data_IF_577429477450
#
_entry.id   IF_577429477450
#
_cell.length_a   1.000
_cell.length_b   1.000
_cell.length_c   1.000
_cell.angle_alpha   90.00
_cell.angle_beta   90.00
_cell.angle_gamma   90.00
#
_symmetry.space_group_name_H-M   'P 1'
#
loop_
_entity.id
_entity.type
_entity.pdbx_description
1 polymer ?
#
# COMPACT_ATOMS: atom_id res chain seq x y z
N UNK A 1 28.28 -52.92 -15.50
CA UNK A 1 26.75 -52.38 -16.55
C UNK A 1 27.29 -50.99 -16.48
N UNK A 2 28.26 -50.61 -17.85
CA UNK A 2 28.33 -49.35 -18.03
C UNK A 2 27.38 -48.88 -19.79
N UNK A 3 26.36 -48.23 -19.70
CA UNK A 3 25.91 -47.76 -21.06
C UNK A 3 26.17 -46.02 -20.89
N UNK A 4 26.51 -45.52 -21.80
CA UNK A 4 26.62 -44.12 -22.02
C UNK A 4 25.78 -42.88 -22.25
N UNK A 5 25.67 -42.19 -21.92
CA UNK A 5 24.69 -40.97 -21.63
C UNK A 5 25.49 -39.29 -22.45
N UNK A 6 25.77 -39.26 -24.16
CA UNK A 6 26.31 -37.86 -24.39
C UNK A 6 26.21 -36.75 -23.66
N UNK A 7 26.82 -35.69 -23.44
CA UNK A 7 26.02 -34.38 -23.22
C UNK A 7 27.45 -33.80 -23.97
N UNK A 8 26.25 -32.57 -24.95
CA UNK A 8 27.15 -31.57 -26.18
C UNK A 8 28.37 -30.81 -25.33
N UNK A 9 29.20 -30.89 -26.32
CA UNK A 9 30.20 -29.97 -25.50
C UNK A 9 30.03 -28.61 -25.83
N UNK A 10 30.59 -28.02 -25.00
CA UNK A 10 30.45 -25.90 -24.70
C UNK A 10 31.26 -25.62 -25.63
N UNK A 11 30.19 -25.20 -26.85
CA UNK A 11 31.04 -24.49 -27.62
C UNK A 11 31.31 -22.93 -27.35
N UNK A 12 32.43 -22.71 -27.44
CA UNK A 12 33.73 -21.50 -27.30
C UNK A 12 33.80 -20.83 -28.52
N UNK A 13 33.34 -19.29 -28.53
CA UNK A 13 33.89 -19.21 -30.14
C UNK A 13 35.27 -18.01 -30.03
N UNK A 14 35.44 -18.30 -30.96
CA UNK A 14 36.86 -18.03 -31.16
C UNK A 14 37.85 -16.70 -30.90
N UNK A 15 36.68 -15.37 -30.42
CA UNK A 15 37.12 -14.26 -30.55
C UNK A 15 37.21 -13.34 -29.13
N UNK A 16 37.28 -14.66 -27.89
CA UNK A 16 37.78 -14.08 -26.36
C UNK A 16 37.09 -13.42 -25.90
N UNK A 17 35.93 -12.67 -26.55
CA UNK A 17 35.05 -11.61 -26.04
C UNK A 17 34.31 -11.75 -24.94
N UNK A 18 33.73 -11.71 -23.94
CA UNK A 18 32.81 -11.40 -22.55
C UNK A 18 32.37 -10.16 -22.96
N UNK A 19 30.92 -10.43 -23.60
CA UNK A 19 29.71 -9.32 -23.83
C UNK A 19 29.04 -9.59 -22.41
N UNK A 20 29.98 -8.90 -21.45
CA UNK A 20 28.87 -8.21 -20.22
C UNK A 20 28.22 -6.76 -21.14
N UNK A 21 27.08 -6.95 -21.02
CA UNK A 21 26.08 -5.50 -21.01
C UNK A 21 24.95 -6.05 -22.30
N UNK A 22 23.90 -5.65 -21.96
CA UNK A 22 23.37 -4.49 -21.11
C UNK A 22 21.89 -5.17 -20.62
N UNK A 23 21.97 -5.36 -19.46
CA UNK A 23 20.85 -5.71 -18.46
C UNK A 23 20.07 -4.04 -18.39
N UNK A 24 18.77 -3.73 -19.87
CA UNK A 24 18.42 -2.47 -19.63
C UNK A 24 18.13 -2.43 -17.93
N UNK A 25 18.33 -1.69 -17.39
CA UNK A 25 17.34 -1.46 -16.06
C UNK A 25 16.77 -0.15 -16.46
N UNK A 26 15.36 -0.47 -16.74
CA UNK A 26 14.32 0.79 -16.89
C UNK A 26 14.55 1.80 -15.75
N UNK A 27 15.26 2.61 -16.42
CA UNK A 27 15.76 3.41 -15.09
C UNK A 27 14.57 5.16 -15.44
N UNK A 28 13.65 5.20 -16.17
CA UNK A 28 12.54 6.19 -16.51
C UNK A 28 11.25 5.30 -15.59
N UNK A 29 11.17 4.68 -14.87
CA UNK A 29 9.61 3.90 -13.88
C UNK A 29 9.87 4.74 -12.77
N UNK A 30 11.14 4.81 -12.30
CA UNK A 30 11.36 5.07 -10.42
C UNK A 30 10.87 6.45 -10.15
N UNK A 31 10.75 7.54 -10.98
CA UNK A 31 10.66 8.61 -10.32
C UNK A 31 9.08 9.01 -10.44
N UNK A 32 8.57 8.71 -11.30
CA UNK A 32 7.25 8.79 -11.73
C UNK A 32 6.26 8.01 -10.91
N UNK A 33 6.70 6.54 -10.65
CA UNK A 33 6.07 5.96 -9.27
C UNK A 33 6.31 6.35 -7.81
N UNK A 34 7.28 7.04 -7.23
CA UNK A 34 7.81 7.39 -6.38
C UNK A 34 6.82 8.59 -6.25
N UNK A 35 6.82 9.40 -7.04
CA UNK A 35 5.79 10.78 -7.31
C UNK A 35 4.30 10.88 -6.95
N UNK A 36 4.19 9.60 -7.67
CA UNK A 36 2.71 9.21 -7.63
C UNK A 36 2.50 8.13 -6.32
N UNK A 37 2.81 7.49 -5.20
CA UNK A 37 2.97 6.69 -3.94
C UNK A 37 2.82 7.90 -3.26
N UNK A 38 3.56 9.07 -3.32
CA UNK A 38 3.61 9.97 -2.52
C UNK A 38 2.22 11.23 -2.20
N UNK A 39 1.56 11.42 -3.60
CA UNK A 39 0.36 11.86 -3.70
C UNK A 39 -0.99 11.29 -3.04
N UNK A 40 -0.63 9.51 -3.37
CA UNK A 40 -1.37 8.71 -2.59
C UNK A 40 -1.19 8.06 -1.57
N UNK A 41 0.04 8.85 -0.67
CA UNK A 41 -0.06 8.68 0.55
C UNK A 41 -0.10 9.92 1.55
N UNK A 42 -0.14 11.37 1.01
CA UNK A 42 -0.81 12.71 1.31
C UNK A 42 -2.12 12.33 1.56
N UNK A 43 -2.95 11.74 0.41
CA UNK A 43 -4.55 11.62 0.07
C UNK A 43 -5.14 10.42 1.01
N UNK A 44 -4.57 9.46 1.61
CA UNK A 44 -4.80 8.84 2.43
C UNK A 44 -4.65 9.34 4.24
N UNK A 45 -3.18 10.13 3.84
CA UNK A 45 -2.87 10.78 5.34
C UNK A 45 -4.22 11.93 5.36
N UNK A 46 -4.82 12.45 4.18
CA UNK A 46 -5.86 13.59 4.59
C UNK A 46 -7.58 12.89 4.85
N UNK A 47 -7.27 12.08 4.15
CA UNK A 47 -8.52 10.42 4.79
C UNK A 47 -8.69 10.29 6.28
N UNK A 48 -7.39 9.73 6.72
CA UNK A 48 -6.81 9.29 8.43
C UNK A 48 -7.55 10.12 8.76
N UNK A 49 -7.09 11.77 8.47
CA UNK A 49 -7.02 12.75 9.62
C UNK A 49 -8.96 13.04 9.59
N UNK A 50 -9.72 13.07 8.33
CA UNK A 50 -10.95 13.75 8.18
C UNK A 50 -11.98 12.40 8.68
N UNK A 51 -11.51 11.38 8.89
CA UNK A 51 -12.09 10.20 9.55
C UNK A 51 -12.27 10.38 11.31
N UNK A 52 -10.85 10.51 11.51
CA UNK A 52 -10.58 11.07 12.63
C UNK A 52 -11.91 11.83 13.61
N UNK A 53 -11.46 13.23 12.90
CA UNK A 53 -12.31 14.37 13.06
C UNK A 53 -14.49 13.53 13.00
N UNK A 54 -14.41 13.17 12.09
CA UNK A 54 -15.70 12.47 12.05
C UNK A 54 -16.26 11.37 13.42
N UNK A 55 -15.28 10.57 13.06
CA UNK A 55 -15.47 9.89 15.18
C UNK A 55 -15.33 10.56 15.71
N UNK A 56 -14.58 11.50 16.07
CA UNK A 56 -14.77 12.41 17.52
C UNK A 56 -15.63 13.32 17.79
N UNK A 57 -16.26 13.77 16.35
CA UNK A 57 -17.79 14.55 16.20
C UNK A 57 -18.73 13.42 16.53
N UNK A 58 -18.73 12.25 15.95
CA UNK A 58 -20.12 11.42 16.53
C UNK A 58 -19.83 10.82 17.69
N UNK A 59 -18.63 10.99 18.14
CA UNK A 59 -18.91 10.32 19.69
C UNK A 59 -19.70 11.55 20.55
N UNK A 60 -19.25 12.88 20.39
CA UNK A 60 -19.50 14.07 21.43
C UNK A 60 -21.13 13.98 21.08
N UNK A 61 -21.65 14.04 19.62
CA UNK A 61 -23.18 13.65 19.77
C UNK A 61 -23.75 12.60 19.91
N UNK A 62 -23.36 11.37 20.14
CA UNK A 62 -23.90 10.32 21.11
C UNK A 62 -24.11 10.50 22.26
N UNK A 63 -23.15 11.07 22.84
CA UNK A 63 -22.73 11.38 24.29
C UNK A 63 -23.98 13.09 24.80
N UNK A 64 -24.03 13.77 24.01
CA UNK A 64 -25.19 14.65 24.19
C UNK A 64 -26.37 14.28 23.42
N UNK A 65 -26.76 13.46 22.96
CA UNK A 65 -27.84 12.24 23.05
C UNK A 65 -27.94 11.27 24.04
N UNK A 66 -27.33 10.70 24.77
CA UNK A 66 -27.30 9.89 26.38
C UNK A 66 -27.45 10.77 26.78
N UNK A 67 -27.12 11.71 26.87
CA UNK A 67 -27.19 12.79 28.14
C UNK A 67 -28.97 13.88 27.91
N UNK A 68 -29.28 13.87 26.86
CA UNK A 68 -30.54 14.72 26.71
C UNK A 68 -32.45 13.15 26.54
N UNK A 69 -31.44 11.71 26.77
CA UNK A 69 -32.11 11.17 27.02
C UNK A 69 -32.45 10.58 26.16
N UNK A 70 -32.14 10.79 24.93
CA UNK A 70 -32.37 10.50 23.30
C UNK A 70 -31.71 9.25 22.41
N UNK A 71 -32.96 8.41 21.95
CA UNK A 71 -32.61 7.10 21.16
C UNK A 71 -30.98 7.27 20.44
N UNK A 72 -29.82 6.34 21.02
CA UNK A 72 -28.46 6.32 20.19
C UNK A 72 -28.35 5.49 19.02
N UNK A 73 -29.27 4.57 18.66
CA UNK A 73 -29.29 3.28 18.40
C UNK A 73 -28.93 3.89 16.51
N UNK A 74 -29.05 4.40 15.60
CA UNK A 74 -28.63 5.35 14.61
C UNK A 74 -27.12 5.41 14.23
N UNK A 75 -27.12 6.36 15.87
CA UNK A 75 -26.19 7.41 15.90
C UNK A 75 -24.62 6.39 15.58
N UNK A 76 -24.85 5.15 17.05
CA UNK A 76 -23.85 3.86 17.22
C UNK A 76 -23.61 3.39 15.70
N UNK A 77 -24.52 3.10 14.96
CA UNK A 77 -24.53 2.34 13.86
C UNK A 77 -23.31 2.86 12.71
N UNK A 78 -23.75 4.37 12.90
CA UNK A 78 -22.81 5.16 12.07
C UNK A 78 -21.36 5.38 12.77
N UNK A 79 -21.25 5.41 13.75
CA UNK A 79 -20.19 5.67 14.49
C UNK A 79 -19.27 4.19 13.96
N UNK A 80 -20.17 2.79 13.75
CA UNK A 80 -19.25 1.97 13.43
C UNK A 80 -18.72 2.11 11.83
N UNK A 81 -19.92 2.79 11.36
CA UNK A 81 -19.23 2.57 9.89
C UNK A 81 -18.25 3.53 9.85
N UNK A 82 -17.98 4.60 10.60
CA UNK A 82 -16.96 5.51 10.32
C UNK A 82 -15.42 4.88 10.82
N UNK A 83 -15.39 3.98 12.02
CA UNK A 83 -14.17 3.18 12.17
C UNK A 83 -13.98 1.99 11.60
N UNK A 84 -14.82 1.49 10.90
CA UNK A 84 -14.62 0.59 9.45
C UNK A 84 -13.61 1.08 8.43
N UNK A 85 -14.68 2.28 7.76
CA UNK A 85 -13.57 3.32 7.17
C UNK A 85 -12.60 3.92 7.59
N UNK A 86 -12.57 4.10 8.64
CA UNK A 86 -11.33 4.57 8.89
C UNK A 86 -9.75 2.94 9.34
N UNK A 87 -10.17 1.94 9.86
CA UNK A 87 -9.50 1.01 9.60
C UNK A 87 -8.74 0.67 7.86
N UNK A 88 -9.96 1.19 7.03
CA UNK A 88 -9.59 0.89 5.96
C UNK A 88 -8.61 2.19 5.71
N UNK A 89 -8.72 3.36 5.74
CA UNK A 89 -7.76 4.22 5.25
C UNK A 89 -6.14 4.33 6.08
N UNK A 90 -6.81 3.71 7.31
CA UNK A 90 -4.82 3.28 8.10
C UNK A 90 -4.52 2.28 7.12
N UNK A 91 -5.46 1.36 7.02
CA UNK A 91 -4.50 0.40 6.33
C UNK A 91 -3.99 0.60 4.98
N UNK A 92 -4.84 1.18 4.15
CA UNK A 92 -4.30 2.13 2.91
C UNK A 92 -3.01 2.58 2.64
N UNK A 93 -2.67 3.75 4.27
CA UNK A 93 -1.78 4.31 3.98
C UNK A 93 -0.43 3.39 4.58
N UNK A 94 -0.81 2.72 5.38
CA UNK A 94 0.84 1.92 5.94
C UNK A 94 0.85 0.69 4.63
N UNK A 95 0.30 0.14 3.48
CA UNK A 95 0.52 -0.67 2.71
C UNK A 95 1.39 0.28 1.64
N UNK A 96 1.08 2.35 1.73
CA UNK A 96 1.99 2.85 0.69
C UNK A 96 2.95 3.25 1.55
N UNK A 97 3.28 3.81 2.77
CA UNK A 97 4.63 3.36 3.28
C UNK A 97 5.48 2.38 3.26
N UNK A 98 4.90 0.97 3.35
CA UNK A 98 5.28 -0.10 2.91
C UNK A 98 6.14 -0.01 1.22
N UNK A 99 5.24 0.06 0.46
CA UNK A 99 6.31 0.23 -0.91
C UNK A 99 6.96 1.49 -0.84
N UNK A 100 7.20 2.72 -0.18
CA UNK A 100 8.09 3.77 -0.33
C UNK A 100 9.06 3.48 0.73
N UNK A 101 9.18 2.07 1.39
CA UNK A 101 10.15 1.89 2.54
C UNK A 101 10.15 3.15 3.62
N UNK A 102 9.34 3.57 4.45
CA UNK A 102 8.92 4.65 5.23
C UNK A 102 8.29 4.14 6.37
#
# INVERSE_FOLDING_TARGET
>A
MMSPGGHPALEFREDGSILTRRGARSGVGCVMDRAMQLRHLEEAERHVAQGERHIAAQERRIADMRSAGLNTGEAIDLLKTFRELQAQHLAHRDHILSELEL
#
